data_IF_482776501904
#
_entry.id   IF_482776501904
#
_cell.length_a   1.000
_cell.length_b   1.000
_cell.length_c   1.000
_cell.angle_alpha   90.00
_cell.angle_beta   90.00
_cell.angle_gamma   90.00
#
_symmetry.space_group_name_H-M   'P 1'
#
loop_
_entity.id
_entity.type
_entity.pdbx_description
1 polymer ?
#
# COMPACT_ATOMS: atom_id res chain seq x y z
N UNK A 1 4.36 11.47 -7.42
CA UNK A 1 4.17 10.04 -7.29
C UNK A 1 3.05 10.24 -6.38
N UNK A 2 1.60 9.64 -6.67
CA UNK A 2 0.39 10.27 -5.76
C UNK A 2 0.24 8.34 -4.84
N UNK A 3 0.18 9.06 -3.96
CA UNK A 3 0.10 8.67 -2.41
C UNK A 3 -1.22 8.43 -1.82
N UNK A 4 -2.01 6.94 -2.11
CA UNK A 4 -3.33 7.05 -2.25
C UNK A 4 -4.18 8.28 -1.01
N UNK A 5 -4.95 8.45 -1.21
CA UNK A 5 -6.16 9.27 -0.69
C UNK A 5 -6.02 8.55 0.65
N UNK A 6 -5.43 9.37 1.87
CA UNK A 6 -5.94 8.70 3.41
C UNK A 6 -6.01 6.85 3.26
N UNK A 7 -4.78 6.12 3.22
CA UNK A 7 -5.05 5.30 4.30
C UNK A 7 -5.25 5.54 5.39
N UNK A 8 -6.01 4.48 6.01
CA UNK A 8 -6.20 4.22 7.38
C UNK A 8 -5.27 3.57 8.13
N UNK A 9 -4.50 4.32 8.40
CA UNK A 9 -3.30 4.07 8.98
C UNK A 9 -3.66 3.54 10.58
N UNK A 10 -3.18 1.96 11.14
CA UNK A 10 -3.69 1.04 11.81
C UNK A 10 -1.96 1.27 12.38
N UNK A 11 -1.73 2.13 13.64
CA UNK A 11 -0.58 1.96 13.95
C UNK A 11 -0.15 0.42 14.93
N UNK A 12 -1.36 -0.09 14.88
CA UNK A 12 -1.36 -1.79 15.65
C UNK A 12 -1.70 -2.49 14.68
N UNK A 13 -1.64 -2.70 13.41
CA UNK A 13 -1.20 -3.68 12.40
C UNK A 13 -0.54 -2.81 11.19
N UNK A 14 0.97 -3.51 11.52
CA UNK A 14 1.80 -3.01 10.56
C UNK A 14 1.30 -4.33 9.15
N UNK A 15 1.95 -3.58 8.24
CA UNK A 15 1.85 -4.53 7.03
C UNK A 15 0.34 -4.87 6.46
N UNK A 16 -0.21 -3.70 6.52
CA UNK A 16 -1.53 -3.26 6.05
C UNK A 16 -1.99 -1.80 5.48
N UNK A 17 -2.77 -1.79 4.62
CA UNK A 17 -3.42 -0.64 4.30
C UNK A 17 -4.68 -0.69 3.64
N UNK A 18 -5.73 -0.54 4.74
CA UNK A 18 -7.30 -0.13 4.66
C UNK A 18 -7.79 1.37 3.98
N UNK A 19 -8.52 1.20 3.53
CA UNK A 19 -9.32 2.40 2.45
C UNK A 19 -10.77 2.10 2.57
N UNK A 20 -11.85 3.30 2.60
CA UNK A 20 -13.57 2.84 2.76
C UNK A 20 -13.83 3.30 0.98
N UNK A 21 -14.80 2.47 0.80
CA UNK A 21 -15.70 2.76 -0.47
C UNK A 21 -16.23 4.44 -0.76
N UNK A 22 -16.45 4.56 -1.28
CA UNK A 22 -17.05 5.70 -1.76
C UNK A 22 -18.56 5.51 -1.68
N UNK A 23 -18.63 4.55 -2.33
CA UNK A 23 -20.37 4.30 -2.96
C UNK A 23 -21.00 3.26 -1.46
N UNK A 24 -20.38 2.86 -0.79
CA UNK A 24 -20.59 2.21 0.30
C UNK A 24 -19.92 2.37 1.60
N UNK A 25 -20.13 3.14 2.50
CA UNK A 25 -19.63 3.39 3.54
C UNK A 25 -19.55 2.11 4.72
N UNK A 26 -19.89 1.17 4.31
CA UNK A 26 -19.57 -0.30 5.13
C UNK A 26 -18.51 -0.86 4.39
N UNK A 27 -17.77 -0.21 3.41
CA UNK A 27 -17.15 -1.33 2.39
C UNK A 27 -15.49 -1.22 2.67
N UNK A 28 -15.17 -1.46 2.77
CA UNK A 28 -13.44 -1.43 3.02
C UNK A 28 -12.83 -2.58 2.25
N UNK A 29 -11.76 -1.68 1.48
CA UNK A 29 -10.61 -2.17 0.55
C UNK A 29 -9.66 -2.74 1.64
N UNK A 30 -8.97 -3.76 1.79
CA UNK A 30 -7.84 -3.94 1.74
C UNK A 30 -6.35 -4.67 1.31
N UNK A 31 -5.40 -4.08 1.44
CA UNK A 31 -4.52 -4.22 0.64
C UNK A 31 -3.00 -4.46 1.62
N UNK A 32 -2.51 -5.76 1.34
CA UNK A 32 -1.69 -6.09 2.05
C UNK A 32 -0.22 -5.79 1.46
N UNK A 33 0.95 -5.30 2.63
CA UNK A 33 1.93 -4.99 2.46
C UNK A 33 3.10 -5.79 2.31
N UNK A 34 2.44 -7.04 2.73
CA UNK A 34 3.48 -7.98 3.33
C UNK A 34 3.36 -9.68 2.02
N UNK A 35 4.52 -9.72 1.49
CA UNK A 35 4.53 -11.00 0.94
C UNK A 35 4.57 -12.38 1.37
N UNK A 36 3.72 -13.05 1.47
CA UNK A 36 3.91 -14.85 2.06
C UNK A 36 3.72 -15.50 0.93
N UNK A 37 4.02 -17.19 1.06
CA UNK A 37 4.34 -17.90 0.10
C UNK A 37 2.62 -18.20 0.45
N UNK A 38 2.10 -18.52 -1.14
CA UNK A 38 0.74 -18.88 -1.22
C UNK A 38 0.81 -20.78 -0.39
N UNK A 39 0.15 -21.36 0.03
CA UNK A 39 -0.17 -22.44 0.80
C UNK A 39 -0.57 -23.66 -0.29
N UNK A 40 -0.52 -24.66 0.17
CA UNK A 40 -1.06 -25.91 -0.75
C UNK A 40 -2.10 -26.50 0.06
N UNK A 41 -2.65 -27.28 -0.07
CA UNK A 41 -3.85 -28.31 0.09
C UNK A 41 -3.55 -28.76 1.53
N UNK A 42 -2.33 -28.92 1.83
CA UNK A 42 -1.84 -29.89 2.87
C UNK A 42 -1.58 -28.50 3.58
N UNK A 43 -1.82 -27.38 3.57
CA UNK A 43 -0.99 -26.45 4.71
C UNK A 43 0.63 -26.18 4.52
N UNK A 44 0.50 -26.52 4.26
CA UNK A 44 2.19 -26.54 3.61
C UNK A 44 2.70 -25.45 2.63
N UNK A 45 3.72 -24.60 2.69
CA UNK A 45 3.62 -23.45 1.35
C UNK A 45 4.57 -24.06 0.44
N UNK A 46 3.55 -23.30 -0.75
CA UNK A 46 4.27 -23.45 -1.93
C UNK A 46 5.02 -23.33 -2.27
N UNK A 47 6.38 -23.85 -1.75
CA UNK A 47 7.67 -23.93 -2.24
C UNK A 47 8.09 -25.77 -2.33
N UNK A 48 8.68 -25.84 -3.32
CA UNK A 48 9.84 -27.08 -4.03
C UNK A 48 10.62 -26.36 -4.18
N UNK A 49 11.74 -27.69 -4.13
CA UNK A 49 12.91 -27.91 -4.88
C UNK A 49 13.20 -29.65 -4.78
N UNK A 50 13.68 -29.97 -6.39
CA UNK A 50 13.95 -31.15 -7.01
C UNK A 50 15.18 -31.42 -7.55
N UNK A 51 15.97 -32.16 -7.20
CA UNK A 51 17.30 -32.18 -7.47
C UNK A 51 17.50 -33.62 -7.89
N UNK A 52 17.96 -34.41 -9.16
CA UNK A 52 18.05 -35.68 -9.15
C UNK A 52 19.79 -35.81 -8.71
N UNK A 53 20.64 -34.69 -8.03
CA UNK A 53 21.87 -35.13 -7.26
C UNK A 53 22.01 -33.90 -7.34
N UNK A 54 23.18 -33.53 -5.86
CA UNK A 54 23.68 -32.54 -5.18
C UNK A 54 24.31 -31.45 -6.45
N UNK A 55 24.60 -31.60 -7.50
CA UNK A 55 25.71 -31.17 -8.46
C UNK A 55 25.06 -31.50 -10.03
N UNK A 56 24.07 -31.72 -9.77
CA UNK A 56 23.34 -31.85 -10.90
C UNK A 56 21.89 -30.73 -11.21
N UNK A 57 21.31 -30.62 -12.22
CA UNK A 57 19.97 -29.82 -11.99
C UNK A 57 18.75 -29.97 -11.86
N UNK A 58 18.77 -28.55 -10.71
CA UNK A 58 17.83 -28.95 -9.28
C UNK A 58 16.68 -28.05 -10.06
N UNK A 59 15.29 -28.40 -10.24
CA UNK A 59 14.07 -27.16 -10.37
C UNK A 59 13.45 -27.01 -9.42
N UNK A 60 13.23 -25.55 -9.11
CA UNK A 60 12.65 -24.81 -8.17
C UNK A 60 11.40 -24.06 -8.46
N UNK A 61 10.54 -24.08 -7.52
CA UNK A 61 8.92 -24.27 -8.13
C UNK A 61 8.67 -23.31 -6.18
N UNK A 62 8.23 -22.12 -6.76
CA UNK A 62 7.21 -21.60 -5.56
C UNK A 62 6.07 -20.51 -6.08
N UNK A 63 4.98 -20.20 -5.54
CA UNK A 63 4.20 -19.44 -5.28
C UNK A 63 3.56 -18.34 -4.40
N UNK A 64 3.84 -17.19 -4.85
CA UNK A 64 4.08 -16.04 -3.56
C UNK A 64 2.85 -15.52 -4.07
N UNK A 65 2.29 -14.58 -2.88
CA UNK A 65 0.99 -14.01 -2.86
C UNK A 65 0.64 -12.56 -1.88
N UNK A 66 0.16 -11.63 -2.38
CA UNK A 66 0.04 -10.62 -1.86
C UNK A 66 -1.13 -10.04 -1.67
N UNK A 67 -1.45 -10.77 -0.30
CA UNK A 67 -2.77 -10.76 0.24
C UNK A 67 -2.99 -10.37 1.52
N UNK A 68 -4.28 -9.76 1.96
CA UNK A 68 -4.48 -9.88 3.82
C UNK A 68 -4.55 -11.28 4.02
N UNK A 69 -3.69 -11.80 5.28
CA UNK A 69 -4.41 -12.77 6.16
C UNK A 69 -5.55 -12.87 6.15
N UNK A 70 -6.52 -14.09 6.96
CA UNK A 70 -8.05 -14.17 7.68
C UNK A 70 -7.35 -13.69 9.08
N UNK A 71 -6.20 -13.70 9.34
CA UNK A 71 -5.75 -13.03 10.88
C UNK A 71 -6.11 -11.37 10.73
N UNK A 72 -5.03 -10.94 9.28
CA UNK A 72 -5.45 -9.82 9.63
C UNK A 72 -6.32 -8.98 9.00
N UNK A 73 -7.25 -9.64 8.34
CA UNK A 73 -8.86 -9.28 7.89
C UNK A 73 -9.59 -8.74 9.49
N UNK A 74 -9.53 -10.87 9.95
CA UNK A 74 -9.87 -9.89 11.61
C UNK A 74 -9.87 -8.92 12.60
N UNK A 75 -8.48 -8.91 11.87
CA UNK A 75 -7.97 -7.68 13.19
C UNK A 75 -8.05 -6.65 12.42
N UNK A 76 -8.53 -6.27 11.06
CA UNK A 76 -9.18 -5.11 10.58
C UNK A 76 -10.77 -4.66 10.98
N UNK A 77 -11.35 -5.94 10.91
CA UNK A 77 -12.89 -5.73 11.25
C UNK A 77 -12.95 -5.33 12.35
N UNK A 78 -12.42 -5.85 13.69
CA UNK A 78 -12.34 -5.63 14.98
C UNK A 78 -11.96 -4.13 15.17
N UNK A 79 -10.99 -3.34 14.68
CA UNK A 79 -10.80 -2.07 15.04
C UNK A 79 -11.26 -1.15 14.45
N UNK A 80 -12.12 -1.61 13.23
CA UNK A 80 -13.21 -0.60 12.44
C UNK A 80 -14.62 -0.83 13.35
N UNK A 81 -14.68 -2.04 14.28
CA UNK A 81 -15.94 -2.29 14.85
C UNK A 81 -15.93 -1.77 16.25
N UNK A 82 -14.59 -1.87 16.75
CA UNK A 82 -14.21 -1.14 18.24
C UNK A 82 -13.98 0.86 17.99
N UNK A 83 -13.91 1.64 16.40
CA UNK A 83 -13.89 3.00 16.56
C UNK A 83 -12.10 3.44 16.84
N UNK A 84 -11.30 2.90 17.50
CA UNK A 84 -9.37 2.75 17.53
C UNK A 84 -8.89 2.85 17.31
N UNK A 85 -9.55 3.31 15.36
CA UNK A 85 -8.80 3.65 14.35
C UNK A 85 -8.79 5.12 14.68
N UNK A 86 -7.56 5.39 13.76
CA UNK A 86 -7.57 7.05 14.50
C UNK A 86 -7.34 7.90 12.75
N UNK A 87 -8.08 8.14 12.51
CA UNK A 87 -8.38 9.13 11.14
C UNK A 87 -7.42 10.61 11.00
N UNK A 88 -6.41 10.78 10.27
CA UNK A 88 -5.83 11.78 10.28
C UNK A 88 -6.18 13.21 9.72
N UNK A 89 -6.47 13.92 10.52
CA UNK A 89 -7.05 15.72 10.08
C UNK A 89 -6.16 16.30 10.01
N UNK A 90 -5.42 17.71 9.47
CA UNK A 90 -4.50 18.67 9.61
C UNK A 90 -5.34 19.21 10.02
N UNK A 91 -4.95 20.10 11.07
CA UNK A 91 -5.17 20.89 11.85
C UNK A 91 -4.09 22.30 12.10
N UNK A 92 -4.05 23.77 11.57
CA UNK A 92 -3.25 24.70 12.32
C UNK A 92 -3.09 24.54 13.69
N UNK A 93 -2.06 24.38 14.19
CA UNK A 93 -1.63 24.47 15.45
C UNK A 93 -1.24 26.19 16.10
N UNK A 94 -1.19 26.89 15.43
CA UNK A 94 -1.10 28.25 16.18
C UNK A 94 -0.83 29.09 14.38
N UNK A 95 -1.04 30.47 14.52
CA UNK A 95 -1.36 31.66 13.05
C UNK A 95 0.19 31.49 12.49
N UNK A 96 0.90 30.92 12.83
CA UNK A 96 2.42 31.25 12.88
C UNK A 96 3.20 30.21 12.13
N UNK A 97 2.48 29.16 11.34
CA UNK A 97 2.43 27.80 10.23
C UNK A 97 2.90 26.71 10.93
N UNK A 98 2.59 26.18 12.27
CA UNK A 98 3.16 24.90 12.47
C UNK A 98 1.54 23.96 11.95
N UNK A 99 1.69 22.98 11.60
CA UNK A 99 0.53 21.93 11.01
C UNK A 99 0.71 20.72 11.77
N UNK A 100 -0.72 20.63 12.72
CA UNK A 100 -0.35 19.22 13.39
C UNK A 100 -1.32 18.35 13.09
N UNK A 101 -0.49 17.09 12.45
CA UNK A 101 -1.64 15.71 12.28
C UNK A 101 -2.44 15.61 13.90
N UNK A 102 -3.64 15.48 13.55
CA UNK A 102 -4.40 15.26 14.49
C UNK A 102 -5.03 13.83 14.04
N UNK A 103 -4.56 12.81 14.66
CA UNK A 103 -5.58 11.35 15.11
C UNK A 103 -7.32 12.07 15.58
N UNK A 104 -7.99 11.43 14.91
CA UNK A 104 -9.54 12.09 15.38
C UNK A 104 -10.26 10.53 15.19
N UNK A 105 -10.88 9.85 16.35
CA UNK A 105 -11.29 8.51 16.31
C UNK A 105 -12.28 8.68 14.73
N UNK A 106 -11.99 7.30 14.26
CA UNK A 106 -13.30 7.09 13.40
C UNK A 106 -14.85 6.53 14.27
N UNK A 107 -15.74 6.98 13.37
CA UNK A 107 -17.00 6.33 14.08
C UNK A 107 -17.07 4.71 14.09
N UNK A 108 -17.02 3.91 15.24
CA UNK A 108 -17.49 2.47 14.67
C UNK A 108 -18.21 1.92 13.80
N UNK A 109 -17.84 1.01 12.39
CA UNK A 109 -18.56 0.54 12.22
C UNK A 109 -18.58 -1.25 12.02
N UNK A 110 -19.60 -1.73 13.04
CA UNK A 110 -19.52 -3.09 13.01
C UNK A 110 -20.50 -4.17 12.17
N UNK A 111 -20.28 -3.13 11.42
CA UNK A 111 -20.78 -4.50 10.01
C UNK A 111 -19.93 -3.84 9.04
N UNK A 112 -18.53 -3.93 9.14
CA UNK A 112 -17.64 -3.82 7.61
C UNK A 112 -17.75 -4.79 6.71
N UNK A 113 -17.71 -4.70 5.58
CA UNK A 113 -17.10 -5.31 4.33
C UNK A 113 -16.28 -5.49 3.87
N UNK A 114 -15.24 -5.89 3.99
CA UNK A 114 -13.61 -6.36 3.67
C UNK A 114 -13.89 -6.65 2.07
N UNK A 115 -13.28 -6.29 1.21
CA UNK A 115 -13.14 -6.66 -0.51
C UNK A 115 -11.84 -6.44 -0.79
N UNK A 116 -11.43 -7.46 -1.51
CA UNK A 116 -10.11 -7.05 -2.30
C UNK A 116 -9.96 -6.30 -2.62
N UNK A 117 -8.73 -4.93 -3.04
CA UNK A 117 -8.63 -4.29 -4.08
C UNK A 117 -8.49 -4.91 -5.29
N UNK A 118 -9.21 -3.99 -6.33
CA UNK A 118 -9.10 -4.34 -7.88
C UNK A 118 -7.74 -4.31 -7.96
N UNK A 119 -6.74 -4.88 -8.91
CA UNK A 119 -5.92 -4.51 -9.44
C UNK A 119 -6.16 -4.29 -10.96
N UNK A 120 -5.47 -2.84 -11.27
CA UNK A 120 -5.44 -2.97 -12.86
C UNK A 120 -4.19 -3.39 -13.51
N UNK A 121 -2.89 -3.49 -13.15
CA UNK A 121 -2.02 -4.17 -13.09
C UNK A 121 -0.96 -4.40 -12.66
N UNK A 122 -0.03 -5.24 -12.76
CA UNK A 122 1.32 -5.62 -11.79
C UNK A 122 2.30 -6.24 -12.26
N UNK A 123 3.16 -6.55 -11.75
CA UNK A 123 4.59 -7.62 -11.82
C UNK A 123 5.05 -8.36 -10.76
N UNK A 124 5.85 -9.14 -10.95
CA UNK A 124 5.72 -9.62 -10.03
C UNK A 124 7.30 -10.17 -10.66
N UNK A 125 8.61 -9.77 -9.67
CA UNK A 125 9.92 -10.34 -9.76
C UNK A 125 10.23 -11.35 -8.66
N UNK A 126 10.88 -12.63 -9.35
CA UNK A 126 11.72 -13.31 -8.39
C UNK A 126 13.54 -12.82 -8.72
N UNK A 127 13.85 -12.47 -7.89
CA UNK A 127 15.59 -12.21 -7.99
C UNK A 127 15.96 -13.19 -7.34
N UNK A 128 16.96 -14.03 -7.80
CA UNK A 128 17.57 -15.37 -6.33
C UNK A 128 19.18 -14.95 -6.60
N UNK A 129 20.12 -14.84 -5.75
CA UNK A 129 21.65 -14.45 -5.64
C UNK A 129 21.64 -13.54 -4.33
N UNK A 130 23.21 -13.67 -4.38
CA UNK A 130 23.61 -12.35 -2.88
C UNK A 130 23.72 -11.28 -3.45
N UNK A 131 23.39 -11.05 -4.64
CA UNK A 131 23.86 -9.78 -5.42
C UNK A 131 25.59 -9.13 -6.11
N UNK A 132 26.30 -10.28 -5.83
CA UNK A 132 27.44 -10.69 -6.43
C UNK A 132 27.27 -11.53 -7.83
N UNK A 133 26.76 -12.53 -7.31
CA UNK A 133 26.13 -14.11 -8.19
C UNK A 133 24.56 -13.74 -8.37
N UNK A 134 24.33 -13.54 -10.11
CA UNK A 134 22.73 -13.51 -10.36
C UNK A 134 22.74 -15.07 -10.62
N UNK A 135 21.71 -15.65 -9.54
CA UNK A 135 20.96 -17.29 -10.12
C UNK A 135 20.00 -16.82 -11.37
N UNK A 136 19.01 -15.90 -10.61
CA UNK A 136 18.07 -15.71 -11.40
C UNK A 136 17.50 -14.30 -11.59
N UNK A 137 16.89 -13.75 -12.31
CA UNK A 137 15.63 -12.79 -12.49
C UNK A 137 14.67 -12.80 -13.54
N UNK A 138 13.22 -13.35 -12.38
CA UNK A 138 12.03 -13.61 -13.91
C UNK A 138 11.17 -12.85 -13.37
N UNK A 139 10.39 -12.61 -14.37
CA UNK A 139 9.41 -11.58 -14.33
C UNK A 139 8.10 -12.16 -14.67
N UNK A 140 6.91 -12.44 -14.06
CA UNK A 140 5.46 -12.68 -14.05
C UNK A 140 4.62 -11.99 -13.54
N UNK A 141 3.65 -11.79 -14.49
CA UNK A 141 2.07 -11.44 -14.33
C UNK A 141 1.11 -12.14 -13.02
N UNK A 142 1.07 -11.23 -12.16
CA UNK A 142 0.35 -11.53 -10.92
C UNK A 142 -0.95 -11.67 -11.43
N UNK A 143 -1.89 -12.46 -10.65
CA UNK A 143 -3.38 -13.26 -10.92
C UNK A 143 -4.24 -11.75 -10.81
N UNK A 144 -3.45 -10.42 -10.38
CA UNK A 144 -4.60 -9.14 -10.05
C UNK A 144 -6.16 -9.41 -9.89
N UNK A 145 -6.37 -10.52 -8.84
CA UNK A 145 -7.70 -10.82 -8.30
C UNK A 145 -7.06 -11.14 -6.69
N UNK A 146 -8.13 -11.21 -5.58
CA UNK A 146 -8.12 -11.81 -4.46
C UNK A 146 -5.88 -11.50 -3.83
N UNK A 147 -5.51 -12.81 -3.33
CA UNK A 147 -4.23 -12.54 -2.75
C UNK A 147 -3.11 -12.23 -3.53
N UNK A 148 -3.26 -11.63 -5.09
CA UNK A 148 -2.61 -11.33 -6.15
C UNK A 148 -1.34 -12.37 -6.38
N UNK A 149 -1.48 -13.51 -6.65
CA UNK A 149 -0.96 -14.85 -6.65
C UNK A 149 0.59 -14.70 -8.16
N UNK A 150 1.75 -15.10 -7.87
CA UNK A 150 2.81 -15.08 -9.05
C UNK A 150 3.37 -16.35 -8.66
N UNK A 151 3.70 -17.32 -9.55
CA UNK A 151 4.32 -18.54 -9.49
C UNK A 151 5.58 -18.47 -10.32
N UNK A 152 6.64 -18.87 -9.88
CA UNK A 152 7.88 -18.69 -10.09
C UNK A 152 8.03 -20.18 -10.64
N UNK A 153 9.13 -20.48 -11.56
CA UNK A 153 9.65 -21.74 -11.76
C UNK A 153 10.57 -21.51 -12.60
N UNK A 154 12.07 -22.24 -12.15
CA UNK A 154 13.22 -22.22 -12.59
C UNK A 154 14.10 -23.35 -12.76
N UNK A 155 15.00 -23.95 -13.42
CA UNK A 155 16.29 -24.94 -13.14
C UNK A 155 17.62 -24.28 -12.81
N UNK A 156 18.13 -24.58 -12.07
CA UNK A 156 19.30 -24.25 -11.44
C UNK A 156 20.36 -25.46 -12.61
N UNK A 157 20.88 -25.10 -13.06
CA UNK A 157 22.08 -26.31 -13.95
C UNK A 157 23.32 -27.02 -12.81
N UNK A 158 23.75 -25.58 -12.33
CA UNK A 158 24.84 -26.16 -11.07
C UNK A 158 24.00 -27.12 -9.95
N UNK A 159 22.49 -27.38 -9.96
CA UNK A 159 21.82 -28.17 -9.01
C UNK A 159 22.10 -27.27 -7.65
N UNK A 160 21.56 -28.25 -6.57
CA UNK A 160 21.31 -27.58 -5.21
C UNK A 160 22.76 -26.90 -4.59
N UNK A 161 23.52 -27.17 -5.00
CA UNK A 161 25.40 -26.78 -4.56
C UNK A 161 24.98 -24.97 -4.35
N UNK A 162 25.13 -24.67 -5.21
CA UNK A 162 24.78 -23.04 -5.50
C UNK A 162 23.64 -22.50 -4.47
N UNK A 163 22.62 -22.93 -4.28
CA UNK A 163 21.46 -22.52 -3.37
C UNK A 163 21.97 -23.31 -1.73
N UNK A 164 22.72 -24.18 -1.95
CA UNK A 164 23.58 -24.30 -0.63
C UNK A 164 23.87 -23.36 -0.08
N UNK A 165 24.76 -22.55 -0.78
CA UNK A 165 26.74 -21.68 -0.67
C UNK A 165 25.76 -20.49 -0.19
N UNK A 166 24.36 -20.00 -0.87
CA UNK A 166 23.40 -19.27 -0.86
C UNK A 166 23.09 -18.80 0.82
N UNK A 167 22.70 -20.41 1.10
CA UNK A 167 21.67 -20.51 2.60
C UNK A 167 22.84 -20.39 3.33
N UNK A 168 23.75 -21.19 3.30
CA UNK A 168 25.24 -21.07 4.26
C UNK A 168 25.15 -19.99 4.80
N UNK A 169 25.91 -18.89 3.72
CA UNK A 169 26.29 -17.67 3.95
C UNK A 169 25.08 -16.61 5.09
N UNK A 170 25.43 -15.91 5.24
CA UNK A 170 25.06 -15.11 6.18
C UNK A 170 23.86 -13.71 5.22
N UNK A 171 24.33 -13.79 3.95
CA UNK A 171 23.88 -12.90 2.61
C UNK A 171 22.38 -13.38 2.42
N UNK A 172 21.95 -12.20 2.14
CA UNK A 172 20.14 -12.29 0.81
C UNK A 172 20.60 -13.63 0.00
N UNK A 173 19.07 -14.64 0.25
CA UNK A 173 19.65 -15.68 -0.94
C UNK A 173 18.68 -14.85 -2.01
N UNK A 174 17.82 -13.56 -1.77
CA UNK A 174 17.10 -13.65 -3.17
C UNK A 174 16.13 -12.88 -2.50
N UNK A 175 14.98 -11.98 -3.25
CA UNK A 175 13.98 -11.59 -3.19
C UNK A 175 13.06 -11.43 -4.29
N UNK A 176 11.57 -11.71 -3.50
CA UNK A 176 10.23 -10.85 -4.25
C UNK A 176 9.82 -10.04 -4.20
N UNK A 177 9.72 -9.34 -5.10
CA UNK A 177 8.98 -7.76 -5.45
C UNK A 177 7.86 -8.04 -6.31
N UNK A 178 6.86 -7.27 -5.52
CA UNK A 178 5.71 -7.02 -6.47
C UNK A 178 5.68 -5.31 -6.56
N UNK A 179 5.02 -5.23 -7.89
CA UNK A 179 5.02 -3.58 -8.18
C UNK A 179 3.34 -3.54 -9.32
N UNK A 180 2.64 -3.44 -8.56
CA UNK A 180 1.30 -3.19 -8.37
C UNK A 180 0.46 -1.99 -8.68
N UNK A 181 -0.67 -1.86 -9.66
CA UNK A 181 -1.30 -0.95 -10.15
C UNK A 181 -2.63 -0.97 -10.00
N UNK A 182 -3.48 -0.43 -9.37
CA UNK A 182 -4.95 -0.60 -8.81
C UNK A 182 -5.50 1.02 -8.60
N UNK A 183 -6.50 1.35 -9.70
CA UNK A 183 -7.66 2.12 -9.13
C UNK A 183 -8.08 2.19 -7.74
N UNK A 184 -7.78 3.28 -6.96
CA UNK A 184 -8.52 3.85 -5.36
C UNK A 184 -9.66 4.80 -6.01
N UNK A 185 -10.78 4.56 -5.32
CA UNK A 185 -11.86 5.24 -5.29
C UNK A 185 -12.07 5.67 -4.05
N UNK A 186 -11.39 7.29 -4.59
CA UNK A 186 -11.42 8.44 -3.12
C UNK A 186 -13.10 8.65 -2.63
N UNK A 187 -13.60 8.70 -1.50
CA UNK A 187 -14.59 8.50 -0.62
C UNK A 187 -14.94 10.44 -1.50
N UNK A 188 -16.48 10.96 -1.65
CA UNK A 188 -16.63 12.51 -1.82
C UNK A 188 -16.09 13.22 -1.17
N UNK A 189 -15.32 14.13 -1.60
CA UNK A 189 -14.58 15.34 -0.51
C UNK A 189 -15.27 16.76 -1.22
N UNK A 190 -15.47 17.48 0.29
CA UNK A 190 -15.63 19.24 -0.23
C UNK A 190 -14.60 19.83 0.13
N UNK A 191 -13.34 19.85 -0.63
CA UNK A 191 -12.10 20.47 0.07
C UNK A 191 -12.39 22.20 0.09
N UNK A 192 -12.66 22.84 1.18
CA UNK A 192 -12.67 24.45 1.42
C UNK A 192 -11.26 24.90 1.42
N UNK A 193 -11.04 26.09 0.81
CA UNK A 193 -9.96 26.88 0.62
C UNK A 193 -10.04 27.80 1.19
N UNK A 194 -9.71 28.89 2.56
CA UNK A 194 -9.98 30.01 2.94
C UNK A 194 -8.65 30.43 3.12
N UNK A 195 -8.49 31.77 2.46
CA UNK A 195 -7.40 32.52 2.19
C UNK A 195 -7.36 33.54 3.28
N UNK A 196 -6.08 33.71 3.81
CA UNK A 196 -5.75 34.60 5.06
C UNK A 196 -5.17 35.96 4.48
N UNK A 197 -5.43 36.97 4.69
CA UNK A 197 -5.10 38.06 3.98
C UNK A 197 -4.55 37.90 2.77
N UNK A 198 -3.66 38.30 1.88
CA UNK A 198 -3.44 38.65 0.44
C UNK A 198 -3.29 37.08 -0.11
N UNK A 199 -3.35 36.52 0.17
CA UNK A 199 -3.22 35.18 0.08
C UNK A 199 -2.03 34.44 -0.46
N UNK A 200 -1.57 33.18 -2.09
CA UNK A 200 -0.66 33.07 -2.34
C UNK A 200 -0.04 34.17 -3.09
N UNK A 201 1.18 34.70 -3.02
CA UNK A 201 2.32 35.52 -3.88
C UNK A 201 2.51 35.15 -5.26
N UNK A 202 2.75 36.01 -6.44
CA UNK A 202 2.76 35.39 -7.82
C UNK A 202 3.82 34.58 -7.82
N UNK A 203 3.90 33.54 -8.25
CA UNK A 203 5.21 32.42 -8.75
C UNK A 203 5.24 31.59 -7.14
N UNK A 204 4.15 32.11 -5.67
CA UNK A 204 4.62 30.86 -4.81
C UNK A 204 3.50 29.70 -5.27
N UNK A 205 4.50 28.41 -4.72
CA UNK A 205 3.38 26.85 -4.87
C UNK A 205 2.26 27.17 -3.59
N UNK A 206 1.09 26.20 -4.16
CA UNK A 206 0.15 26.24 -3.06
C UNK A 206 0.45 25.41 -1.80
N UNK A 207 1.58 24.66 -1.61
CA UNK A 207 2.46 24.31 -0.12
C UNK A 207 3.30 25.38 0.27
N UNK A 208 3.73 26.42 -0.29
CA UNK A 208 4.53 27.43 0.67
C UNK A 208 3.49 28.59 0.50
N UNK A 209 2.30 28.62 0.34
CA UNK A 209 1.36 29.58 0.81
C UNK A 209 0.42 28.95 2.04
N UNK A 210 0.22 27.14 1.96
CA UNK A 210 -0.29 26.77 3.00
C UNK A 210 0.98 26.72 4.52
N UNK A 211 1.90 26.62 3.98
CA UNK A 211 3.60 26.79 5.03
C UNK A 211 3.30 28.27 5.64
N UNK A 212 3.00 29.34 4.86
CA UNK A 212 3.41 30.27 5.47
C UNK A 212 1.75 30.93 6.53
N UNK A 213 1.15 29.97 6.25
CA UNK A 213 -0.31 30.54 6.77
C UNK A 213 -1.23 31.15 5.68
N UNK A 214 -0.94 31.38 4.43
CA UNK A 214 -1.69 32.18 3.58
C UNK A 214 -2.94 31.79 3.12
N UNK A 215 -3.01 30.34 3.22
CA UNK A 215 -3.92 29.58 2.78
C UNK A 215 -4.50 28.22 4.01
N UNK A 216 -5.47 28.46 4.52
CA UNK A 216 -6.17 27.10 5.02
C UNK A 216 -6.98 26.27 4.37
N UNK A 217 -6.78 24.88 4.38
CA UNK A 217 -7.32 23.90 3.69
C UNK A 217 -8.08 23.14 4.25
N UNK A 218 -9.06 22.91 4.27
CA UNK A 218 -9.83 21.76 5.01
C UNK A 218 -10.65 20.73 4.27
N UNK A 219 -10.59 19.92 4.60
CA UNK A 219 -11.78 18.72 3.80
C UNK A 219 -12.87 18.17 4.87
N UNK A 220 -13.70 18.41 3.84
CA UNK A 220 -15.24 17.51 4.08
C UNK A 220 -15.44 17.01 3.61
N UNK A 221 -16.92 15.75 4.24
CA UNK A 221 -17.81 14.89 3.17
C UNK A 221 -18.33 15.31 2.19
N UNK A 222 -19.34 14.22 1.42
CA UNK A 222 -19.68 14.87 0.04
C UNK A 222 -20.85 15.97 0.84
N UNK A 223 -21.89 15.47 2.40
CA UNK A 223 -22.38 15.94 2.64
C UNK A 223 -21.83 17.88 3.13
N UNK A 224 -20.54 18.39 3.81
CA UNK A 224 -20.10 18.82 4.38
C UNK A 224 -20.64 19.30 5.69
N UNK A 225 -20.61 17.98 6.36
CA UNK A 225 -21.49 17.92 7.34
C UNK A 225 -19.98 17.63 8.76
N UNK A 226 -19.22 16.85 8.29
CA UNK A 226 -17.93 16.45 8.70
C UNK A 226 -16.68 16.46 8.00
N UNK A 227 -15.61 16.95 8.96
CA UNK A 227 -14.41 16.46 8.35
C UNK A 227 -13.76 15.24 7.94
N UNK A 228 -13.29 15.47 6.39
CA UNK A 228 -13.22 13.92 5.61
C UNK A 228 -11.34 13.86 5.60
N UNK A 229 -10.91 12.96 5.54
CA UNK A 229 -9.47 12.68 5.86
C UNK A 229 -8.90 12.77 4.25
N UNK A 230 -7.71 13.44 4.37
CA UNK A 230 -7.03 13.66 3.30
C UNK A 230 -5.78 13.58 3.12
N UNK A 231 -5.05 13.54 2.28
CA UNK A 231 -3.39 13.57 2.65
C UNK A 231 -2.91 14.84 2.15
N UNK A 232 -1.69 14.85 2.25
CA UNK A 232 -1.03 16.70 2.27
C UNK A 232 -1.11 16.38 0.49
N UNK A 233 -0.27 15.33 0.05
CA UNK A 233 0.27 15.69 -1.43
C UNK A 233 -0.78 16.06 -2.62
N UNK A 234 -2.10 15.09 -2.44
CA UNK A 234 -3.64 15.59 -3.62
C UNK A 234 -4.05 16.85 -2.99
N UNK A 235 -4.57 17.11 -1.76
CA UNK A 235 -4.83 17.92 -1.19
C UNK A 235 -3.86 19.20 -1.82
N UNK A 236 -2.81 19.44 -1.82
CA UNK A 236 -2.08 20.69 -2.12
C UNK A 236 -2.06 20.75 -3.57
N UNK A 237 -2.01 19.78 -4.56
CA UNK A 237 -2.29 20.03 -6.14
C UNK A 237 -3.37 20.12 -6.68
N UNK A 238 -4.78 19.86 -5.76
CA UNK A 238 -5.85 20.29 -6.21
C UNK A 238 -6.18 21.97 -5.79
N UNK A 239 -5.61 21.96 -4.55
CA UNK A 239 -5.54 23.42 -3.98
C UNK A 239 -4.99 24.50 -5.23
N UNK A 240 -4.03 24.07 -5.46
CA UNK A 240 -3.43 24.73 -6.24
C UNK A 240 -3.89 25.04 -7.22
N UNK A 241 -4.45 24.12 -7.83
CA UNK A 241 -5.90 23.84 -9.24
C UNK A 241 -6.66 25.07 -8.90
N UNK A 242 -7.38 24.68 -7.82
CA UNK A 242 -8.82 26.09 -7.48
C UNK A 242 -8.00 27.47 -7.37
N UNK A 243 -6.94 27.64 -6.93
CA UNK A 243 -6.40 28.92 -6.53
C UNK A 243 -5.78 29.55 -8.21
N UNK A 244 -5.61 28.85 -8.93
CA UNK A 244 -5.45 29.44 -9.89
C UNK A 244 -6.31 30.15 -10.93
N UNK A 245 -7.56 29.43 -10.46
CA UNK A 245 -8.83 29.87 -11.29
C UNK A 245 -9.47 31.17 -11.06
N UNK A 246 -8.83 32.25 -10.14
CA UNK A 246 -9.62 33.49 -9.16
C UNK A 246 -10.93 34.13 -9.80
N UNK A 247 -12.17 34.54 -9.07
CA UNK A 247 -11.79 35.58 -8.34
C UNK A 247 -11.90 35.83 -6.33
N UNK A 248 -11.57 36.33 -5.59
CA UNK A 248 -11.46 36.21 -4.20
C UNK A 248 -12.58 35.66 -3.27
N UNK A 249 -12.06 35.46 -2.05
CA UNK A 249 -13.06 34.83 -1.22
C UNK A 249 -12.46 33.17 -0.74
N UNK A 250 -12.98 32.57 0.56
CA UNK A 250 -13.86 31.25 0.94
C UNK A 250 -13.86 30.35 -0.63
N UNK A 251 -13.44 29.36 -0.82
CA UNK A 251 -13.77 28.58 -1.75
C UNK A 251 -13.61 27.37 -1.53
N UNK A 252 -14.77 26.47 -1.81
CA UNK A 252 -15.02 25.22 -2.21
C UNK A 252 -14.61 24.31 -3.16
N UNK A 253 -13.94 23.47 -3.21
CA UNK A 253 -14.17 22.44 -4.36
C UNK A 253 -14.85 21.58 -4.07
N UNK A 254 -16.37 21.02 -4.24
CA UNK A 254 -16.02 19.77 -4.20
C UNK A 254 -15.20 18.69 -5.33
N UNK A 255 -14.61 17.80 -4.74
CA UNK A 255 -14.15 16.37 -5.36
C UNK A 255 -15.17 15.90 -5.73
N UNK A 256 -16.10 15.63 -6.65
CA UNK A 256 -16.93 15.08 -7.52
C UNK A 256 -16.82 13.51 -6.78
N UNK A 257 -17.76 12.83 -6.28
CA UNK A 257 -17.80 11.62 -6.16
C UNK A 257 -17.17 10.67 -7.40
N UNK A 258 -16.24 9.85 -6.88
CA UNK A 258 -16.21 8.94 -7.93
C UNK A 258 -14.67 8.96 -8.69
N UNK A 259 -14.16 9.89 -8.09
CA UNK A 259 -12.45 10.09 -8.81
C UNK A 259 -11.89 9.12 -8.47
N UNK A 260 -11.72 8.73 -9.54
CA UNK A 260 -10.91 7.39 -9.66
C UNK A 260 -9.11 7.91 -9.58
N UNK A 261 -8.62 7.42 -8.54
CA UNK A 261 -7.10 8.18 -8.46
C UNK A 261 -6.44 6.84 -8.77
N UNK A 262 -5.18 6.85 -9.94
CA UNK A 262 -4.58 5.31 -9.80
C UNK A 262 -3.34 5.49 -8.94
N UNK A 263 -3.14 4.26 -8.16
CA UNK A 263 -2.36 4.18 -7.29
C UNK A 263 -1.35 3.09 -7.32
N UNK A 264 -0.14 3.09 -7.14
CA UNK A 264 1.01 2.17 -7.28
C UNK A 264 1.60 2.10 -6.00
N UNK A 265 2.01 0.43 -5.44
CA UNK A 265 2.25 -0.07 -4.74
C UNK A 265 3.60 -0.77 -5.43
N UNK A 266 4.60 -0.93 -4.13
CA UNK A 266 5.72 -1.79 -4.38
C UNK A 266 6.12 -2.27 -2.68
N UNK A 267 5.88 -3.79 -2.73
CA UNK A 267 6.64 -4.47 -1.94
C UNK A 267 7.74 -5.25 -2.29
N UNK A 268 8.46 -5.17 -1.42
CA UNK A 268 9.71 -6.07 -1.13
C UNK A 268 9.81 -7.26 -0.22
N UNK A 269 10.18 -8.44 -0.38
CA UNK A 269 10.63 -9.49 0.60
C UNK A 269 11.72 -10.38 0.54
N UNK A 270 12.37 -10.21 1.61
CA UNK A 270 13.86 -11.19 1.43
C UNK A 270 13.42 -12.90 1.42
N UNK A 271 13.46 -13.25 0.38
CA UNK A 271 13.62 -15.29 -0.14
C UNK A 271 13.68 -15.71 1.36
N UNK A 272 14.96 -15.42 2.10
CA UNK A 272 15.39 -16.23 3.63
C UNK A 272 14.12 -16.09 4.66
N UNK A 273 12.91 -14.84 4.57
CA UNK A 273 11.70 -14.55 5.33
C UNK A 273 10.96 -15.41 5.25
N UNK A 274 10.81 -15.79 3.76
CA UNK A 274 9.27 -16.21 3.13
C UNK A 274 9.25 -18.03 3.52
N UNK A 275 10.56 -18.43 3.50
CA UNK A 275 10.70 -19.95 2.88
C UNK A 275 11.11 -20.44 4.93
N UNK A 276 10.24 -20.97 5.32
CA UNK A 276 10.75 -21.60 6.42
C UNK A 276 12.47 -22.56 6.43
N UNK A 277 13.03 -22.12 7.71
CA UNK A 277 14.27 -22.95 7.58
C UNK A 277 14.64 -24.65 7.19
N UNK A 278 13.98 -25.28 8.01
CA UNK A 278 13.51 -26.74 7.68
C UNK A 278 13.49 -26.81 6.08
N UNK A 279 13.06 -25.74 5.45
CA UNK A 279 13.20 -26.21 3.91
C UNK A 279 14.43 -25.80 3.22
N UNK A 280 15.32 -25.00 3.70
CA UNK A 280 16.39 -24.91 3.10
C UNK A 280 16.94 -26.17 3.51
N UNK A 281 17.13 -26.58 4.69
CA UNK A 281 18.34 -27.37 5.52
C UNK A 281 18.52 -28.89 4.96
N UNK A 282 16.77 -28.87 3.99
CA UNK A 282 17.24 -30.27 3.05
C UNK A 282 18.07 -30.04 1.64
N UNK A 283 18.59 -29.17 1.49
CA UNK A 283 19.51 -29.26 0.38
C UNK A 283 20.64 -29.25 0.63
N UNK A 284 21.33 -29.49 1.61
CA UNK A 284 22.60 -30.10 2.63
C UNK A 284 23.30 -31.92 2.36
#
# INVERSE_FOLDING_TARGET
MLTLGCPLRFPTLPGLVVYQDDEDPKRFHVLATTIGLAKRADGGPAFSVVSASRNGPAFISLTAELGATPAQEAAVRALLADGEVAALRLRPTDPTGSWSEIAVPAQPVSDAVLVPPLFSAGEARLVLGDGAELLADIVQAPSLFGANTASFSLILEKGTAQLADLVEGDGPIGTIRYDISFPARVPALTLAVKAHGEGPQEGETVEAAVLRGALEVTAFDAEGERPALVTTAAVLDVAAELWRRRPPGTRSLRVDPGAIIPCHLTVIAPLRALVPAALWEGLG
#
